data_IF_949755161785
#
_entry.id   IF_949755161785
#
_cell.length_a   1.000
_cell.length_b   1.000
_cell.length_c   1.000
_cell.angle_alpha   90.00
_cell.angle_beta   90.00
_cell.angle_gamma   90.00
#
_symmetry.space_group_name_H-M   'P 1'
#
loop_
_entity.id
_entity.type
_entity.pdbx_description
1 polymer ?
#
# COMPACT_ATOMS: atom_id res chain seq x y z
N UNK A 1 5.38 -40.08 -10.52
CA UNK A 1 6.52 -39.17 -11.16
C UNK A 1 5.16 -37.91 -11.11
N UNK A 2 3.88 -38.39 -11.46
CA UNK A 2 2.86 -37.17 -11.69
C UNK A 2 2.69 -36.00 -10.01
N UNK A 3 3.06 -37.22 -8.91
CA UNK A 3 2.27 -36.62 -7.93
C UNK A 3 4.08 -35.63 -7.66
N UNK A 4 5.26 -35.55 -7.90
CA UNK A 4 5.97 -34.90 -7.75
C UNK A 4 5.99 -32.94 -8.78
N UNK A 5 5.80 -33.58 -10.03
CA UNK A 5 5.25 -32.12 -10.61
C UNK A 5 4.15 -31.46 -10.09
N UNK A 6 3.31 -32.11 -9.06
CA UNK A 6 2.37 -31.19 -9.35
C UNK A 6 2.44 -30.67 -7.63
N UNK A 7 3.53 -31.58 -6.92
CA UNK A 7 3.68 -31.30 -5.39
C UNK A 7 4.62 -29.60 -5.26
N UNK A 8 5.39 -29.64 -5.95
CA UNK A 8 6.55 -28.12 -6.69
C UNK A 8 5.19 -27.19 -7.50
N UNK A 9 4.43 -27.21 -8.03
CA UNK A 9 4.02 -26.43 -8.33
C UNK A 9 2.70 -25.86 -7.16
N UNK A 10 2.13 -26.85 -6.50
CA UNK A 10 1.29 -26.62 -5.49
C UNK A 10 2.06 -25.98 -4.74
N UNK A 11 3.23 -26.09 -4.01
CA UNK A 11 3.97 -25.80 -2.73
C UNK A 11 4.29 -24.27 -3.07
N UNK A 12 4.59 -24.17 -4.50
CA UNK A 12 5.16 -22.72 -4.62
C UNK A 12 3.97 -21.42 -4.74
N UNK A 13 3.30 -22.12 -5.22
CA UNK A 13 1.64 -21.06 -4.84
C UNK A 13 1.27 -20.84 -3.65
N UNK A 14 1.03 -21.95 -3.05
CA UNK A 14 0.76 -22.03 -1.69
C UNK A 14 1.64 -21.08 -0.53
N UNK A 15 2.76 -21.60 -0.55
CA UNK A 15 3.92 -20.64 0.09
C UNK A 15 4.14 -19.60 0.17
N UNK A 16 4.14 -19.00 -1.41
CA UNK A 16 3.96 -17.53 -1.16
C UNK A 16 2.80 -16.67 -0.61
N UNK A 17 1.74 -17.67 -0.77
CA UNK A 17 0.38 -16.65 -0.63
C UNK A 17 0.06 -17.23 1.15
N UNK A 18 0.62 -18.00 1.79
CA UNK A 18 0.51 -18.67 2.73
C UNK A 18 1.39 -17.62 3.97
N UNK A 19 2.75 -17.20 3.60
CA UNK A 19 3.36 -16.20 4.09
C UNK A 19 3.14 -14.90 4.12
N UNK A 20 2.65 -14.31 2.91
CA UNK A 20 1.95 -12.98 2.79
C UNK A 20 0.48 -12.76 4.01
N UNK A 21 0.41 -13.54 3.63
CA UNK A 21 -1.40 -13.53 4.77
C UNK A 21 -1.01 -13.71 6.02
N UNK A 22 0.07 -14.77 6.44
CA UNK A 22 0.24 -15.28 7.62
C UNK A 22 1.14 -13.97 8.44
N UNK A 23 2.13 -12.88 7.72
CA UNK A 23 2.68 -11.74 8.14
C UNK A 23 1.68 -10.71 8.22
N UNK A 24 0.51 -10.75 7.35
CA UNK A 24 -0.31 -9.73 7.64
C UNK A 24 -1.17 -9.61 8.09
N UNK A 25 -1.60 -10.65 9.04
CA UNK A 25 -2.19 -11.31 10.20
C UNK A 25 -1.84 -10.66 11.49
N UNK A 26 -0.98 -10.85 11.12
CA UNK A 26 0.29 -10.69 12.14
C UNK A 26 0.18 -9.29 12.56
N UNK A 27 0.68 -8.23 11.43
CA UNK A 27 0.31 -6.70 11.59
C UNK A 27 -0.94 -6.30 11.86
N UNK A 28 -1.71 -7.14 11.44
CA UNK A 28 -3.41 -6.45 11.44
C UNK A 28 -3.07 -6.80 12.94
N UNK A 29 -3.31 -8.03 13.47
CA UNK A 29 -3.57 -8.38 14.98
C UNK A 29 -2.73 -7.50 15.57
N UNK A 30 -1.88 -7.12 15.48
CA UNK A 30 -0.75 -5.29 16.10
C UNK A 30 -1.45 -4.73 15.80
N UNK A 31 -2.07 -3.84 14.78
CA UNK A 31 -2.83 -2.91 14.20
C UNK A 31 -3.74 -2.54 15.32
N UNK A 32 -4.48 -3.22 16.11
CA UNK A 32 -5.54 -3.28 17.34
C UNK A 32 -6.65 -3.04 16.54
N UNK A 33 -7.18 -2.85 15.68
CA UNK A 33 -8.14 -2.36 15.13
C UNK A 33 -8.42 -1.08 14.03
N UNK A 34 -7.13 -0.75 13.92
CA UNK A 34 -6.66 0.42 13.27
C UNK A 34 -6.20 -0.60 11.42
N UNK A 35 -6.83 0.51 10.66
CA UNK A 35 -6.10 -0.12 9.09
C UNK A 35 -5.46 -0.04 8.22
N UNK A 36 -5.11 -1.20 8.22
CA UNK A 36 -3.66 -1.61 7.99
C UNK A 36 -4.41 -2.03 5.63
N UNK A 37 -3.11 -1.06 5.36
CA UNK A 37 -2.94 -0.65 3.53
C UNK A 37 -2.09 -1.98 3.10
N UNK A 38 -2.34 -2.91 2.05
CA UNK A 38 -0.84 -3.36 0.67
C UNK A 38 -0.29 -2.07 0.24
N UNK A 39 0.90 -2.08 0.17
CA UNK A 39 1.81 -1.31 -0.39
C UNK A 39 2.62 -2.22 -1.22
N UNK A 40 3.11 -3.34 -1.63
CA UNK A 40 3.94 -3.46 -1.17
C UNK A 40 4.47 -3.90 -3.24
N UNK A 41 3.78 -3.80 -4.16
CA UNK A 41 3.44 -3.64 -5.21
C UNK A 41 5.22 -3.61 -5.63
N UNK A 42 5.79 -2.47 -5.37
CA UNK A 42 7.13 -2.33 -6.27
C UNK A 42 8.18 -2.88 -5.34
N UNK A 43 7.75 -4.11 -4.26
CA UNK A 43 9.09 -4.67 -3.81
C UNK A 43 8.52 -6.23 -4.09
N UNK A 44 7.63 -6.56 -4.54
CA UNK A 44 7.15 -7.47 -4.80
C UNK A 44 8.40 -8.39 -6.23
N UNK A 45 8.24 -9.53 -5.72
CA UNK A 45 9.52 -10.52 -6.78
C UNK A 45 8.35 -10.98 -8.38
N UNK A 46 8.41 -9.51 -8.98
CA UNK A 46 8.09 -10.02 -10.34
C UNK A 46 6.44 -9.38 -9.79
N UNK A 47 5.96 -9.16 -11.61
CA UNK A 47 4.26 -8.65 -11.75
C UNK A 47 3.25 -9.65 -10.77
N UNK A 48 3.41 -11.27 -10.97
CA UNK A 48 2.78 -12.30 -10.55
C UNK A 48 2.63 -12.25 -8.88
N UNK A 49 3.81 -12.12 -8.63
CA UNK A 49 3.89 -11.93 -6.86
C UNK A 49 3.38 -10.41 -6.36
N UNK A 50 3.38 -9.09 -6.76
CA UNK A 50 2.87 -8.18 -6.53
C UNK A 50 0.84 -8.47 -6.56
N UNK A 51 0.62 -8.95 -7.65
CA UNK A 51 -0.10 -9.16 -8.01
C UNK A 51 -1.45 -10.39 -7.01
N UNK A 52 -0.87 -11.43 -6.11
CA UNK A 52 -0.90 -12.18 -5.63
C UNK A 52 -0.86 -12.51 -4.20
N UNK A 53 0.14 -11.07 -4.22
CA UNK A 53 0.66 -10.89 -2.25
C UNK A 53 -0.26 -10.12 -2.07
N UNK A 54 -0.63 -9.12 -2.89
CA UNK A 54 -2.19 -7.93 -2.73
C UNK A 54 -3.44 -8.80 -1.88
N UNK A 55 -3.77 -9.80 -2.92
CA UNK A 55 -4.85 -10.67 -2.82
C UNK A 55 -4.35 -11.33 -1.07
N UNK A 56 -3.41 -11.92 -0.72
CA UNK A 56 -3.14 -12.85 -0.12
C UNK A 56 -3.21 -12.07 1.54
N UNK A 57 -2.60 -10.11 1.31
CA UNK A 57 -3.00 -9.54 1.86
C UNK A 57 -3.99 -9.16 2.64
N UNK A 58 -5.13 -9.00 1.27
CA UNK A 58 -6.35 -8.88 1.75
C UNK A 58 -7.15 -10.44 2.55
N UNK A 59 -7.04 -11.02 2.35
CA UNK A 59 -6.96 -12.59 2.93
C UNK A 59 -6.68 -12.47 4.33
N UNK A 60 -4.91 -11.47 4.63
CA UNK A 60 -4.54 -11.40 5.52
C UNK A 60 -5.22 -10.04 6.70
N UNK A 61 -6.33 -10.03 6.14
CA UNK A 61 -7.13 -8.49 7.02
C UNK A 61 -6.54 -7.55 6.43
N UNK A 62 -6.07 -7.01 5.74
CA UNK A 62 -5.49 -5.56 5.09
C UNK A 62 -6.86 -5.05 4.58
N UNK A 63 -7.01 -3.38 4.73
CA UNK A 63 -8.26 -3.15 4.08
C UNK A 63 -8.47 -2.66 2.90
N UNK A 64 -7.08 -2.28 1.97
CA UNK A 64 -7.41 -2.35 0.79
C UNK A 64 -5.80 -2.38 0.12
N UNK A 65 -5.13 -2.26 -0.71
CA UNK A 65 -4.23 -2.51 -1.74
C UNK A 65 -4.18 -0.91 -2.52
N UNK A 66 -2.85 -0.76 -3.08
CA UNK A 66 -2.35 0.23 -3.95
C UNK A 66 -2.24 -0.42 -5.35
N UNK A 67 -2.29 -1.72 -5.35
CA UNK A 67 -2.38 -2.93 -6.63
C UNK A 67 -3.81 -2.57 -7.63
N UNK A 68 -3.94 -1.57 -8.41
CA UNK A 68 -4.90 -1.38 -9.01
C UNK A 68 -5.36 -2.47 -9.82
N UNK A 69 -4.78 -3.34 -10.14
CA UNK A 69 -5.18 -4.44 -11.17
C UNK A 69 -5.58 -5.51 -10.39
N UNK A 70 -5.04 -5.86 -8.81
CA UNK A 70 -5.73 -6.81 -7.90
C UNK A 70 -6.76 -6.50 -7.47
N UNK A 71 -6.89 -4.88 -7.52
CA UNK A 71 -8.47 -3.99 -7.10
C UNK A 71 -9.53 -4.86 -8.02
N UNK A 72 -9.30 -4.33 -9.19
CA UNK A 72 -9.90 -5.10 -10.82
C UNK A 72 -10.18 -6.70 -10.50
N UNK A 73 -9.08 -7.50 -10.34
CA UNK A 73 -9.41 -8.89 -10.73
C UNK A 73 -9.71 -9.55 -9.46
N UNK A 74 -8.90 -9.12 -8.49
CA UNK A 74 -10.48 -9.94 -7.24
C UNK A 74 -10.98 -9.39 -6.24
N UNK A 75 -11.72 -7.95 -7.17
CA UNK A 75 -12.59 -7.34 -6.27
C UNK A 75 -12.24 -6.51 -5.05
N UNK A 76 -10.69 -6.33 -4.54
CA UNK A 76 -10.20 -5.76 -3.40
C UNK A 76 -10.32 -4.17 -3.56
N UNK A 77 -10.50 -3.27 -1.58
CA UNK A 77 -10.84 -2.30 -2.08
C UNK A 77 -9.28 -1.91 -2.70
N UNK A 78 -9.26 -0.83 -3.73
CA UNK A 78 -7.97 -0.19 -4.07
C UNK A 78 -8.13 1.49 -3.99
N UNK A 79 -7.12 1.36 -3.28
CA UNK A 79 -6.77 3.09 -2.40
C UNK A 79 -5.68 3.33 -3.35
N UNK A 80 -6.24 4.04 -4.68
CA UNK A 80 -4.75 4.77 -5.31
C UNK A 80 -3.81 4.98 -4.12
N UNK A 81 -2.45 5.20 -4.02
CA UNK A 81 -1.25 5.77 -3.96
C UNK A 81 -1.54 7.18 -4.54
N UNK A 82 -1.30 8.46 -3.65
CA UNK A 82 -1.00 9.52 -3.68
C UNK A 82 -0.03 9.63 -4.40
N UNK A 83 0.12 9.90 -5.51
CA UNK A 83 1.12 9.41 -6.30
C UNK A 83 2.68 10.32 -5.51
N UNK A 84 4.06 9.81 -5.66
CA UNK A 84 5.26 10.52 -5.63
C UNK A 84 5.27 11.62 -6.74
N UNK A 85 4.50 11.20 -7.89
CA UNK A 85 4.91 12.01 -8.99
C UNK A 85 4.37 13.56 -9.22
N UNK A 86 3.17 13.88 -7.99
CA UNK A 86 2.98 14.67 -7.91
C UNK A 86 3.83 15.67 -7.35
N UNK A 87 5.10 15.22 -6.79
CA UNK A 87 6.17 15.77 -6.47
C UNK A 87 6.87 16.60 -7.60
N UNK A 88 6.74 16.25 -9.06
CA UNK A 88 7.57 17.02 -9.63
C UNK A 88 6.77 17.42 -10.59
N UNK A 89 5.41 17.98 -10.99
CA UNK A 89 4.94 18.38 -11.77
C UNK A 89 4.16 20.00 -11.16
N UNK A 90 4.38 20.20 -10.17
CA UNK A 90 4.18 21.30 -9.12
C UNK A 90 5.34 21.92 -8.48
N UNK A 91 5.20 23.39 -8.77
CA UNK A 91 6.68 23.88 -8.45
C UNK A 91 6.05 24.79 -6.87
N UNK A 92 6.84 23.83 -6.07
CA UNK A 92 7.18 23.81 -4.41
C UNK A 92 5.43 23.14 -3.67
N UNK A 93 6.46 22.36 -2.92
CA UNK A 93 5.83 21.12 -2.30
C UNK A 93 4.17 21.69 -1.04
N UNK A 94 4.92 22.92 -0.65
CA UNK A 94 3.57 23.89 0.23
C UNK A 94 2.55 23.40 -0.59
N UNK A 95 2.37 24.31 -2.16
CA UNK A 95 1.14 24.61 -2.83
C UNK A 95 0.67 23.31 -3.05
N UNK A 96 1.67 21.96 -3.54
CA UNK A 96 0.92 20.85 -3.63
C UNK A 96 0.26 20.51 -2.58
N UNK A 97 0.60 20.48 -1.57
CA UNK A 97 -0.28 19.63 -0.69
C UNK A 97 -1.36 20.47 -0.37
N UNK A 98 -1.48 21.48 -0.49
CA UNK A 98 -2.56 22.67 0.08
C UNK A 98 -3.53 22.31 -0.98
N UNK A 99 -3.45 21.98 -2.33
CA UNK A 99 -4.15 22.02 -3.35
C UNK A 99 -4.63 20.82 -3.57
N UNK A 100 -4.11 19.43 -2.89
CA UNK A 100 -4.55 18.14 -2.99
C UNK A 100 -5.37 18.18 -1.42
N UNK A 101 -5.05 18.97 -0.34
CA UNK A 101 -6.22 19.23 0.92
C UNK A 101 -7.34 19.58 0.36
N UNK A 102 -7.58 20.73 -1.03
CA UNK A 102 -8.83 21.43 -0.84
C UNK A 102 -9.36 20.82 -1.88
N UNK A 103 -8.57 20.07 -2.83
CA UNK A 103 -9.45 18.75 -3.75
C UNK A 103 -10.19 17.93 -3.09
N UNK A 104 -9.81 17.36 -2.04
CA UNK A 104 -9.76 16.07 -1.27
C UNK A 104 -9.72 16.48 0.24
N UNK A 105 -11.09 17.26 0.93
CA UNK A 105 -10.68 17.55 2.27
C UNK A 105 -10.91 16.93 3.63
N UNK A 106 -11.59 15.68 2.92
CA UNK A 106 -11.92 14.55 4.01
C UNK A 106 -11.18 13.41 3.80
N UNK A 107 -10.66 12.75 2.31
CA UNK A 107 -9.69 12.06 2.57
C UNK A 107 -8.44 12.32 2.10
N UNK A 108 -7.96 13.23 2.40
CA UNK A 108 -6.65 14.01 2.31
C UNK A 108 -5.79 12.62 3.01
N UNK A 109 -4.65 12.05 2.55
CA UNK A 109 -3.46 11.18 2.98
C UNK A 109 -2.51 11.86 2.41
N UNK A 110 -1.42 12.45 3.24
CA UNK A 110 -0.14 13.12 2.98
C UNK A 110 1.11 11.96 3.39
N UNK A 111 1.92 11.61 2.51
CA UNK A 111 2.98 11.15 2.57
C UNK A 111 4.54 11.95 3.28
N UNK A 112 4.93 11.30 3.79
CA UNK A 112 5.28 12.17 4.80
C UNK A 112 7.17 11.55 5.39
N UNK A 113 6.94 10.49 4.60
CA UNK A 113 8.51 10.02 5.23
C UNK A 113 9.27 9.95 3.39
N UNK A 114 9.46 10.67 3.38
CA UNK A 114 10.22 10.92 1.87
C UNK A 114 11.50 11.50 2.27
N UNK A 115 11.53 12.36 2.71
CA UNK A 115 12.63 12.95 2.75
C UNK A 115 13.42 13.16 4.47
N UNK A 116 12.37 13.77 5.64
CA UNK A 116 12.90 13.49 7.12
C UNK A 116 11.64 13.67 8.38
N UNK A 117 11.19 11.70 8.01
CA UNK A 117 9.97 11.77 8.90
C UNK A 117 10.51 11.97 10.19
N UNK A 118 11.30 12.50 11.16
CA UNK A 118 11.64 12.37 12.15
C UNK A 118 11.24 13.72 12.76
N UNK A 119 12.07 15.19 11.38
CA UNK A 119 11.96 16.36 11.83
C UNK A 119 10.33 16.72 12.02
N UNK A 120 10.05 17.03 12.82
CA UNK A 120 8.84 17.65 13.29
C UNK A 120 7.96 18.88 12.92
N UNK A 121 9.32 19.83 12.62
CA UNK A 121 9.35 21.29 12.06
C UNK A 121 8.83 21.28 10.62
N UNK A 122 9.45 20.84 9.79
CA UNK A 122 9.13 20.80 8.81
C UNK A 122 7.57 19.87 8.07
N UNK A 123 7.45 18.98 9.37
CA UNK A 123 5.81 18.48 8.68
C UNK A 123 5.27 19.36 9.20
N UNK A 124 5.08 20.42 10.31
CA UNK A 124 3.89 20.68 10.64
C UNK A 124 3.69 22.31 9.85
N UNK A 125 4.69 22.68 9.61
CA UNK A 125 4.96 23.94 8.24
C UNK A 125 4.22 23.75 7.65
N UNK A 126 4.30 22.89 6.73
CA UNK A 126 3.29 22.35 5.96
C UNK A 126 1.74 22.14 5.82
N UNK A 127 1.54 21.78 7.16
CA UNK A 127 -0.17 21.37 7.46
C UNK A 127 -0.11 22.64 8.53
N UNK A 128 0.22 23.53 9.24
CA UNK A 128 -0.34 24.52 9.60
C UNK A 128 -0.95 26.14 8.59
N UNK A 129 -0.33 25.77 7.43
CA UNK A 129 -0.78 26.89 6.53
C UNK A 129 -2.10 26.05 5.61
N UNK A 130 -3.15 24.88 6.37
CA UNK A 130 -3.99 24.66 5.85
C UNK A 130 -5.04 25.00 6.76
N UNK A 131 -5.11 25.69 7.30
CA UNK A 131 -6.19 26.56 8.41
C UNK A 131 -6.93 27.69 7.72
#
# INVERSE_FOLDING_TARGET
MEAQLVETAILNIINHQSLIATKTARVVHAAQGDGVMEFGLRRAQGPDAGLYGARAAMIGGCVGTSNVLAGKMFRCPDHGNPCPQLDHEFSGRVHRIQAYAELYPDACTLLVDTYDTLNPEFQMRSVSSVK
#
